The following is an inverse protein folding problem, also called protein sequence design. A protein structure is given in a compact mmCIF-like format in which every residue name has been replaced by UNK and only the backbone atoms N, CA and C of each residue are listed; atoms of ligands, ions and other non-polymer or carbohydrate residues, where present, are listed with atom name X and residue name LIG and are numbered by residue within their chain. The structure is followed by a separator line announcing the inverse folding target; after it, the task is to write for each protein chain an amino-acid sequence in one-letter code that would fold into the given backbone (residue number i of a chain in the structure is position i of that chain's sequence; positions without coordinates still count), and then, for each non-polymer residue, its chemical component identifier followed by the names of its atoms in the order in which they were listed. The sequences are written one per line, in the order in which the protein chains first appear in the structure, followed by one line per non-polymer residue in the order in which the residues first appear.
data_IF_551514563179
#
_entry.id   IF_551514563179
#
_cell.length_a   1.000
_cell.length_b   1.000
_cell.length_c   1.000
_cell.angle_alpha   90.00
_cell.angle_beta   90.00
_cell.angle_gamma   90.00
#
_symmetry.space_group_name_H-M   'P 1'
#
loop_
_entity.id
_entity.type
_entity.pdbx_description
1 polymer ?
#
# COMPACT_ATOMS: atom_id res chain seq x y z
N UNK A 1 1.26 -4.66 35.44
CA UNK A 1 1.43 -6.03 35.52
C UNK A 1 1.66 -6.72 33.85
N UNK A 2 0.56 -5.96 33.45
CA UNK A 2 1.07 -6.06 31.95
C UNK A 2 1.86 -5.64 30.39
N UNK A 3 2.68 -4.33 31.40
CA UNK A 3 4.23 -3.87 31.04
C UNK A 3 5.09 -5.03 31.31
N UNK A 4 5.25 -5.71 32.11
CA UNK A 4 6.12 -6.52 32.98
C UNK A 4 6.13 -7.81 32.23
N UNK A 5 4.68 -8.49 31.38
CA UNK A 5 4.44 -9.38 30.16
C UNK A 5 4.53 -9.36 29.35
N UNK A 6 5.06 -8.06 28.86
CA UNK A 6 5.16 -7.37 27.29
C UNK A 6 6.38 -7.85 27.38
N UNK A 7 7.40 -7.34 28.58
CA UNK A 7 8.57 -6.79 28.47
C UNK A 7 9.31 -8.42 28.21
N UNK A 8 8.49 -9.35 29.35
CA UNK A 8 9.30 -11.10 29.71
C UNK A 8 8.77 -11.60 28.08
N UNK A 9 8.08 -11.18 27.56
CA UNK A 9 8.02 -12.19 26.22
C UNK A 9 8.65 -11.21 25.29
N UNK A 10 9.48 -10.33 25.16
CA UNK A 10 10.13 -9.47 24.37
C UNK A 10 11.75 -10.29 24.85
N UNK A 11 12.24 -10.30 25.95
CA UNK A 11 13.22 -11.04 26.38
C UNK A 11 13.39 -12.45 25.73
N UNK A 12 12.44 -13.12 26.12
CA UNK A 12 12.41 -14.26 25.83
C UNK A 12 12.35 -14.47 24.33
N UNK A 13 11.51 -13.89 23.39
CA UNK A 13 11.83 -13.52 22.15
C UNK A 13 13.16 -13.29 21.22
N UNK A 14 13.91 -12.26 22.32
CA UNK A 14 15.54 -12.03 21.87
C UNK A 14 16.29 -12.82 22.18
N UNK A 15 15.80 -13.39 22.68
CA UNK A 15 16.73 -15.22 23.28
C UNK A 15 16.37 -16.16 22.60
N UNK A 16 15.51 -16.82 22.03
CA UNK A 16 15.16 -17.56 21.55
C UNK A 16 15.70 -16.97 19.72
N UNK A 17 15.53 -15.94 19.53
CA UNK A 17 16.15 -15.47 18.17
C UNK A 17 18.17 -15.78 18.29
N UNK A 18 18.45 -15.45 19.15
CA UNK A 18 19.89 -15.44 19.85
C UNK A 18 20.48 -16.96 19.65
N UNK A 19 19.57 -17.55 20.39
CA UNK A 19 19.56 -19.20 20.26
C UNK A 19 19.71 -20.04 18.49
N UNK A 20 18.87 -19.27 17.96
CA UNK A 20 18.96 -19.64 16.59
C UNK A 20 19.81 -19.41 15.89
N UNK A 21 20.28 -18.15 15.77
CA UNK A 21 21.83 -17.35 15.30
C UNK A 21 22.80 -18.32 15.48
N UNK A 22 22.67 -18.52 16.73
CA UNK A 22 24.02 -19.79 17.28
C UNK A 22 23.66 -21.14 16.85
N UNK A 23 22.71 -21.68 17.00
CA UNK A 23 22.54 -22.69 16.26
C UNK A 23 22.98 -23.20 14.84
N UNK A 24 22.52 -21.90 14.29
CA UNK A 24 23.03 -21.94 12.60
C UNK A 24 24.27 -21.43 12.36
N UNK A 25 25.16 -21.30 13.10
CA UNK A 25 26.41 -20.27 13.17
C UNK A 25 27.02 -22.47 13.07
N UNK A 26 26.68 -22.89 14.61
CA UNK A 26 27.33 -24.33 14.48
C UNK A 26 27.07 -25.07 13.14
N UNK A 27 25.84 -25.15 12.99
CA UNK A 27 25.18 -26.19 11.51
C UNK A 27 26.45 -25.74 10.67
N UNK A 28 26.54 -24.57 10.35
CA UNK A 28 27.47 -23.88 8.99
C UNK A 28 28.83 -24.26 8.99
N UNK A 29 29.21 -24.37 10.41
CA UNK A 29 30.97 -24.98 10.28
C UNK A 29 30.65 -26.62 10.48
N UNK A 30 30.08 -27.42 10.68
CA UNK A 30 29.79 -28.75 10.60
C UNK A 30 29.40 -28.90 8.88
N UNK A 31 28.90 -28.39 8.37
CA UNK A 31 28.44 -28.35 6.75
C UNK A 31 29.07 -28.08 5.59
N UNK A 32 29.70 -27.24 6.32
CA UNK A 32 30.80 -26.26 5.22
C UNK A 32 30.03 -25.17 4.89
N UNK A 33 30.81 -23.78 5.19
CA UNK A 33 30.13 -22.63 4.75
C UNK A 33 29.17 -22.51 3.66
N UNK A 34 29.97 -23.28 2.25
CA UNK A 34 29.50 -23.08 0.84
C UNK A 34 28.17 -23.69 1.37
N UNK A 35 27.88 -25.00 1.48
CA UNK A 35 26.31 -25.55 1.61
C UNK A 35 25.51 -25.17 2.26
N UNK A 36 26.22 -24.47 3.61
CA UNK A 36 24.70 -23.55 4.84
C UNK A 36 24.41 -22.46 4.42
N UNK A 37 25.07 -21.74 3.41
CA UNK A 37 24.95 -20.71 2.25
C UNK A 37 23.99 -21.16 1.46
N UNK A 38 24.03 -21.79 0.44
CA UNK A 38 22.93 -22.41 -0.50
C UNK A 38 22.04 -23.17 0.41
N UNK A 39 21.73 -23.52 1.26
CA UNK A 39 20.96 -24.31 2.13
C UNK A 39 19.97 -22.97 2.74
N UNK A 40 20.29 -22.40 3.43
CA UNK A 40 20.08 -20.89 3.35
C UNK A 40 18.99 -19.79 2.32
N UNK A 41 20.08 -20.07 1.29
CA UNK A 41 19.70 -19.18 0.13
C UNK A 41 18.21 -19.82 -0.42
N UNK A 42 17.78 -21.12 -0.33
CA UNK A 42 16.65 -21.80 -0.66
C UNK A 42 15.87 -21.63 0.46
N UNK A 43 16.13 -21.89 1.82
CA UNK A 43 14.96 -21.46 2.45
C UNK A 43 14.00 -20.12 2.55
N UNK A 44 15.46 -18.97 2.37
CA UNK A 44 14.55 -17.51 2.29
C UNK A 44 14.08 -17.19 0.99
N UNK A 45 14.25 -18.14 -0.16
CA UNK A 45 13.50 -18.20 -1.59
C UNK A 45 12.02 -18.76 -1.31
N UNK A 46 11.91 -20.14 0.15
CA UNK A 46 10.97 -20.43 -0.34
C UNK A 46 10.01 -19.49 1.09
N UNK A 47 10.55 -19.01 2.01
CA UNK A 47 9.96 -18.12 3.02
C UNK A 47 9.35 -16.35 2.25
N UNK A 48 10.56 -16.09 1.39
CA UNK A 48 9.95 -14.51 0.39
C UNK A 48 8.01 -14.88 -0.24
N UNK A 49 8.48 -16.85 -0.75
CA UNK A 49 6.67 -16.91 -1.37
C UNK A 49 6.05 -17.11 0.02
N UNK A 50 6.24 -17.25 1.15
CA UNK A 50 5.16 -18.01 2.24
C UNK A 50 5.01 -16.17 2.50
N UNK A 51 5.91 -15.81 2.50
CA UNK A 51 5.55 -14.28 2.52
C UNK A 51 4.70 -13.12 2.14
N UNK A 52 4.73 -13.25 0.73
CA UNK A 52 3.62 -13.16 -0.51
C UNK A 52 2.53 -13.30 0.01
N UNK A 53 2.28 -14.49 0.41
CA UNK A 53 1.14 -15.45 0.31
C UNK A 53 0.25 -14.48 1.65
N UNK A 54 1.14 -14.85 2.59
CA UNK A 54 0.55 -14.56 4.24
C UNK A 54 0.46 -13.05 4.04
N UNK A 55 1.35 -12.15 3.17
CA UNK A 55 1.38 -10.59 3.22
C UNK A 55 -0.15 -10.26 2.24
N UNK A 56 -0.48 -10.98 1.59
CA UNK A 56 -1.62 -10.62 0.90
C UNK A 56 -3.22 -11.17 1.33
N UNK A 57 -2.64 -12.21 2.11
CA UNK A 57 -3.96 -12.39 3.04
C UNK A 57 -3.81 -11.45 4.16
N UNK A 58 -3.01 -11.23 4.79
CA UNK A 58 -3.03 -9.97 6.10
C UNK A 58 -3.19 -8.53 4.92
N UNK A 59 -3.21 -8.22 3.96
CA UNK A 59 -3.69 -7.12 3.03
C UNK A 59 -5.36 -6.95 2.58
N UNK A 60 -5.68 -8.38 2.43
CA UNK A 60 -7.23 -8.81 2.40
C UNK A 60 -7.85 -8.62 3.82
N UNK A 61 -7.07 -9.34 5.00
CA UNK A 61 -7.68 -8.77 6.42
C UNK A 61 -8.10 -7.31 6.28
N UNK A 62 -6.57 -6.99 6.80
CA UNK A 62 -6.87 -5.35 6.65
C UNK A 62 -8.03 -4.69 6.18
N UNK A 63 -8.11 -4.69 4.88
CA UNK A 63 -9.36 -4.21 4.13
C UNK A 63 -10.35 -4.56 4.38
N UNK A 64 -10.94 -6.03 5.01
CA UNK A 64 -12.46 -6.43 5.23
C UNK A 64 -12.81 -5.71 6.03
N UNK A 65 -11.51 -5.60 7.33
CA UNK A 65 -11.22 -4.74 8.70
C UNK A 65 -11.80 -3.49 8.86
N UNK A 66 -11.27 -2.37 7.66
CA UNK A 66 -10.76 -1.43 7.80
C UNK A 66 -11.88 -0.40 6.69
N UNK A 67 -12.53 -0.96 5.86
CA UNK A 67 -13.26 -0.98 4.86
C UNK A 67 -14.38 0.38 4.93
N UNK A 68 -14.67 -0.08 6.29
CA UNK A 68 -16.30 1.36 6.55
C UNK A 68 -15.38 2.31 7.40
N UNK A 69 -14.29 2.37 7.10
CA UNK A 69 -12.96 3.61 8.14
C UNK A 69 -12.73 4.36 6.79
N UNK A 70 -12.50 4.13 5.96
CA UNK A 70 -12.19 4.74 4.73
C UNK A 70 -12.69 6.48 4.60
N UNK A 71 -14.14 5.52 3.77
CA UNK A 71 -14.87 7.34 4.39
C UNK A 71 -16.06 6.63 4.94
N UNK A 72 -17.14 7.68 5.33
CA UNK A 72 -18.35 7.56 5.93
C UNK A 72 -19.35 7.79 4.95
N UNK A 73 -20.55 7.43 5.19
CA UNK A 73 -21.91 7.51 4.15
C UNK A 73 -21.78 8.97 4.02
N UNK A 74 -21.82 9.39 2.10
CA UNK A 74 -21.80 10.31 1.23
C UNK A 74 -23.24 10.86 1.75
N UNK A 75 -23.46 11.86 2.24
CA UNK A 75 -23.98 12.82 2.60
C UNK A 75 -24.79 13.90 1.77
N UNK A 76 -23.97 13.62 0.57
CA UNK A 76 -24.55 14.94 -1.16
C UNK A 76 -24.12 13.96 -2.32
N UNK A 77 -24.55 14.63 -3.47
CA UNK A 77 -24.00 14.19 -4.35
C UNK A 77 -22.68 14.34 -5.08
N UNK A 78 -22.20 15.78 -4.31
CA UNK A 78 -21.02 15.34 -4.77
C UNK A 78 -19.67 14.31 -3.78
N UNK A 79 -20.53 14.36 -2.39
CA UNK A 79 -19.81 12.66 -1.44
C UNK A 79 -19.85 11.70 -2.40
N UNK A 80 -20.45 11.50 -3.33
CA UNK A 80 -20.96 10.43 -4.42
C UNK A 80 -19.95 10.48 -4.99
N UNK A 81 -19.58 11.54 -5.86
CA UNK A 81 -18.33 11.91 -6.67
C UNK A 81 -16.73 11.36 -6.11
N UNK A 82 -16.58 12.15 -4.74
CA UNK A 82 -15.69 12.09 -4.56
C UNK A 82 -15.19 10.34 -3.67
N UNK A 83 -16.37 9.73 -3.34
CA UNK A 83 -16.45 8.26 -3.29
C UNK A 83 -16.05 7.18 -4.43
N UNK A 84 -16.22 7.70 -5.33
CA UNK A 84 -15.73 7.12 -6.77
C UNK A 84 -14.46 7.27 -7.49
N UNK A 85 -13.90 8.74 -7.10
CA UNK A 85 -12.78 9.02 -7.56
C UNK A 85 -11.70 8.08 -6.46
N UNK A 86 -12.11 7.71 -5.20
CA UNK A 86 -11.43 7.27 -4.21
C UNK A 86 -10.88 5.79 -4.68
N UNK A 87 -12.23 5.25 -5.07
CA UNK A 87 -12.50 3.61 -5.28
C UNK A 87 -11.58 3.42 -6.57
N UNK A 88 -11.91 4.07 -7.47
CA UNK A 88 -11.10 3.95 -9.04
C UNK A 88 -9.72 3.88 -8.82
N UNK A 89 -9.26 5.14 -8.04
CA UNK A 89 -7.80 5.52 -7.63
C UNK A 89 -7.44 4.41 -7.06
N UNK A 90 -8.03 3.56 -5.58
CA UNK A 90 -7.46 2.23 -5.14
C UNK A 90 -7.48 1.17 -6.13
N UNK A 91 -8.29 1.24 -6.88
CA UNK A 91 -8.27 -0.01 -7.70
C UNK A 91 -7.31 0.03 -8.97
N UNK A 92 -6.91 1.07 -9.42
CA UNK A 92 -5.52 1.22 -9.97
C UNK A 92 -4.43 0.78 -9.63
N UNK A 93 -4.50 1.41 -8.65
CA UNK A 93 -3.10 1.25 -7.49
C UNK A 93 -3.15 0.06 -6.90
N UNK A 94 -4.16 -0.89 -6.68
CA UNK A 94 -4.32 -2.15 -6.03
C UNK A 94 -3.85 -3.08 -7.19
N UNK A 95 -4.37 -3.09 -8.26
CA UNK A 95 -3.80 -3.77 -9.49
C UNK A 95 -2.41 -3.94 -9.84
N UNK A 96 -1.96 -2.58 -10.13
CA UNK A 96 -0.27 -2.65 -10.13
C UNK A 96 0.30 -3.05 -8.70
N UNK A 97 0.02 -2.43 -7.37
CA UNK A 97 0.72 -3.28 -5.95
C UNK A 97 0.72 -4.94 -6.36
N UNK A 98 -0.17 -5.38 -6.57
CA UNK A 98 -0.79 -7.32 -7.04
C UNK A 98 0.24 -7.57 -7.70
N UNK A 99 0.32 -6.91 -8.99
CA UNK A 99 1.33 -7.27 -10.05
C UNK A 99 2.89 -6.91 -9.90
N UNK A 100 3.16 -5.98 -8.89
CA UNK A 100 4.23 -5.62 -8.77
C UNK A 100 5.13 -6.36 -7.18
N UNK A 101 4.07 -6.57 -6.53
CA UNK A 101 4.45 -7.74 -5.53
C UNK A 101 4.96 -9.09 -6.15
N UNK A 102 3.66 -9.73 -6.68
CA UNK A 102 4.09 -10.80 -7.13
C UNK A 102 5.21 -10.77 -8.50
N UNK A 103 5.55 -9.80 -8.94
CA UNK A 103 6.59 -10.24 -9.46
C UNK A 103 7.54 -9.79 -8.75
N UNK A 104 8.16 -9.19 -7.70
CA UNK A 104 8.77 -9.12 -6.87
C UNK A 104 9.36 -10.24 -6.42
N UNK A 105 8.66 -11.18 -5.55
CA UNK A 105 8.89 -12.06 -4.79
C UNK A 105 9.13 -12.96 -5.50
N UNK A 106 8.14 -13.43 -6.67
CA UNK A 106 8.33 -14.35 -7.55
C UNK A 106 9.62 -14.14 -8.43
N UNK A 107 10.11 -13.77 -8.77
CA UNK A 107 12.03 -13.06 -9.37
C UNK A 107 12.51 -13.43 -8.11
N UNK A 108 12.72 -13.21 -6.94
CA UNK A 108 13.85 -13.56 -5.94
C UNK A 108 13.54 -15.10 -5.66
N UNK A 109 12.44 -15.74 -5.95
CA UNK A 109 11.85 -17.00 -5.65
C UNK A 109 12.49 -18.53 -6.88
N UNK A 110 12.34 -17.36 -7.95
CA UNK A 110 12.50 -17.83 -9.58
C UNK A 110 14.14 -18.38 -9.79
N UNK A 111 14.61 -16.70 -9.89
CA UNK A 111 15.98 -16.15 -9.54
C UNK A 111 17.43 -16.43 -8.38
N UNK A 112 17.14 -17.19 -7.53
CA UNK A 112 17.45 -17.78 -6.42
C UNK A 112 18.79 -18.45 -6.94
N UNK A 113 20.05 -18.20 -5.82
CA UNK A 113 21.24 -19.19 -6.73
C UNK A 113 21.61 -20.51 -6.93
N UNK A 114 22.08 -20.94 -7.39
CA UNK A 114 21.89 -22.12 -8.02
C UNK A 114 23.00 -22.48 -8.82
N UNK A 115 23.53 -23.57 -8.55
CA UNK A 115 25.08 -24.07 -9.69
C UNK A 115 24.62 -24.09 -10.95
N UNK A 116 23.58 -24.67 -11.15
CA UNK A 116 23.21 -25.05 -12.76
C UNK A 116 22.70 -23.41 -13.12
N UNK A 117 23.02 -22.27 -13.33
CA UNK A 117 22.60 -21.35 -13.50
C UNK A 117 23.49 -19.81 -13.35
N UNK A 118 24.28 -19.71 -14.35
CA UNK A 118 25.00 -18.38 -14.42
C UNK A 118 23.91 -17.00 -14.53
N UNK A 119 24.51 -16.16 -14.04
CA UNK A 119 23.79 -14.49 -13.90
C UNK A 119 24.13 -14.22 -15.19
N UNK A 120 22.52 -13.91 -16.04
CA UNK A 120 22.82 -12.88 -17.62
C UNK A 120 23.33 -11.90 -16.76
N UNK A 121 24.04 -11.12 -18.20
CA UNK A 121 24.36 -9.58 -17.38
C UNK A 121 23.53 -8.89 -18.60
N UNK A 122 22.06 -8.02 -18.32
CA UNK A 122 21.47 -7.44 -18.98
C UNK A 122 21.06 -6.39 -18.87
N UNK A 123 22.21 -5.33 -19.26
CA UNK A 123 22.34 -3.48 -18.27
C UNK A 123 21.14 -2.58 -18.72
N UNK A 124 20.46 -2.76 -20.06
CA UNK A 124 19.68 -2.22 -20.44
C UNK A 124 18.39 -2.54 -21.31
N UNK A 125 17.17 -2.13 -21.53
CA UNK A 125 16.49 -2.31 -22.90
C UNK A 125 15.29 -1.47 -23.31
N UNK A 126 15.58 -0.80 -24.14
CA UNK A 126 14.85 0.53 -24.22
C UNK A 126 13.12 0.17 -24.76
N UNK A 127 13.28 -1.14 -25.30
CA UNK A 127 11.94 -1.47 -25.19
C UNK A 127 10.80 -1.33 -23.65
N UNK A 128 11.41 -2.20 -23.29
CA UNK A 128 11.14 -2.79 -21.78
C UNK A 128 11.02 -1.44 -20.69
N UNK A 129 12.15 -0.29 -21.18
CA UNK A 129 12.07 1.41 -20.38
C UNK A 129 10.72 1.95 -20.64
N UNK A 130 10.56 1.84 -22.11
CA UNK A 130 9.65 2.72 -22.76
C UNK A 130 8.22 2.16 -22.31
N UNK A 131 8.32 0.61 -22.44
CA UNK A 131 6.98 0.20 -21.95
C UNK A 131 6.49 0.57 -20.34
N UNK A 132 7.40 0.49 -19.43
CA UNK A 132 7.53 0.74 -18.29
C UNK A 132 7.13 2.46 -17.85
N UNK A 133 7.65 3.24 -18.37
CA UNK A 133 7.69 4.41 -18.59
C UNK A 133 6.15 4.81 -19.13
N UNK A 134 6.02 4.56 -20.12
CA UNK A 134 4.55 5.21 -21.28
C UNK A 134 3.35 5.16 -20.60
N UNK A 135 3.50 3.39 -19.94
CA UNK A 135 2.25 3.12 -18.91
C UNK A 135 1.50 3.68 -18.09
N UNK A 136 2.54 3.72 -17.17
CA UNK A 136 2.13 4.71 -15.89
C UNK A 136 2.23 6.42 -16.51
N UNK A 137 2.71 6.66 -17.27
CA UNK A 137 2.39 7.79 -17.28
C UNK A 137 0.80 8.37 -18.21
N UNK A 138 0.71 7.08 -18.85
CA UNK A 138 -1.08 7.29 -19.38
C UNK A 138 -1.64 7.10 -18.30
N UNK A 139 -1.60 5.88 -17.64
CA UNK A 139 -2.50 5.56 -16.53
C UNK A 139 -2.83 6.58 -15.71
N UNK A 140 -1.56 7.68 -14.73
CA UNK A 140 -1.66 8.55 -14.12
C UNK A 140 -1.90 10.21 -15.11
N UNK A 141 -1.95 9.77 -16.60
CA UNK A 141 -2.64 11.22 -17.38
C UNK A 141 -4.04 11.24 -17.08
N UNK A 142 -4.50 9.69 -17.60
CA UNK A 142 -6.31 9.37 -17.25
C UNK A 142 -6.64 9.99 -15.98
N UNK A 143 -6.40 9.64 -14.61
CA UNK A 143 -6.63 9.34 -13.03
C UNK A 143 -6.92 11.18 -12.84
N UNK A 144 -5.51 12.11 -13.40
CA UNK A 144 -5.71 13.40 -13.23
C UNK A 144 -6.62 14.03 -14.33
N UNK A 145 -6.67 13.74 -15.26
CA UNK A 145 -7.98 14.53 -16.00
C UNK A 145 -9.33 13.85 -15.36
N UNK A 146 -9.49 12.82 -15.02
CA UNK A 146 -10.10 12.08 -14.09
C UNK A 146 -11.02 13.24 -13.00
N UNK A 147 -9.76 13.81 -12.30
CA UNK A 147 -9.89 13.99 -10.95
C UNK A 147 -10.25 15.71 -11.44
N UNK A 148 -9.74 16.30 -12.33
CA UNK A 148 -9.97 17.89 -12.75
C UNK A 148 -11.37 17.69 -12.91
N UNK A 149 -11.90 17.06 -13.93
CA UNK A 149 -13.43 17.17 -14.54
C UNK A 149 -14.09 17.20 -12.66
N UNK A 150 -14.27 16.24 -11.82
CA UNK A 150 -14.69 16.24 -11.05
C UNK A 150 -14.74 17.31 -9.86
N UNK A 151 -13.35 17.78 -9.94
CA UNK A 151 -13.12 19.07 -8.84
C UNK A 151 -14.10 20.38 -10.23
N UNK A 152 -13.97 20.53 -11.07
CA UNK A 152 -14.50 21.44 -11.78
C UNK A 152 -16.22 21.33 -10.91
N UNK A 153 -16.66 20.22 -11.25
CA UNK A 153 -18.08 19.51 -11.11
C UNK A 153 -18.56 20.31 -9.81
N UNK A 154 -17.74 19.95 -8.74
CA UNK A 154 -17.95 20.45 -7.17
C UNK A 154 -17.55 21.28 -6.77
N UNK A 155 -16.18 21.97 -7.68
CA UNK A 155 -16.12 23.81 -7.40
C UNK A 155 -16.86 25.08 -8.03
N UNK A 156 -17.74 24.04 -9.34
CA UNK A 156 -18.19 25.15 -9.80
C UNK A 156 -19.17 26.48 -9.15
N UNK A 157 -20.04 26.94 -10.06
CA UNK A 157 -20.99 27.71 -9.20
C UNK A 157 -21.92 27.43 -8.85
N UNK A 158 -22.72 27.53 -7.76
CA UNK A 158 -23.71 27.07 -6.63
C UNK A 158 -24.86 26.97 -7.56
N UNK A 159 -25.93 26.40 -7.97
CA UNK A 159 -27.37 25.95 -8.27
C UNK A 159 -27.59 27.82 -7.79
N UNK A 160 -28.70 28.12 -8.83
CA UNK A 160 -29.34 29.05 -8.65
C UNK A 160 -30.32 29.50 -7.59
N UNK A 161 -30.55 28.52 -7.34
CA UNK A 161 -31.61 28.05 -6.01
C UNK A 161 -31.32 27.56 -4.64
N UNK A 162 -29.77 27.57 -4.63
CA UNK A 162 -28.85 26.96 -3.39
C UNK A 162 -29.61 28.15 -2.59
N UNK A 163 -29.61 28.00 -0.92
CA UNK A 163 -29.29 29.31 0.49
C UNK A 163 -28.13 29.09 0.25
N UNK A 164 -28.21 30.44 0.60
CA UNK A 164 -26.27 31.28 1.26
C UNK A 164 -26.30 31.41 2.46
N UNK A 165 -25.54 30.58 2.76
CA UNK A 165 -25.11 30.83 4.19
C UNK A 165 -23.86 31.58 4.68
N UNK A 166 -24.35 32.52 5.44
CA UNK A 166 -22.53 33.01 5.75
C UNK A 166 -22.07 32.27 6.96
N UNK A 167 -21.01 32.23 7.02
CA UNK A 167 -19.98 31.68 8.38
C UNK A 167 -18.88 32.08 8.98
N UNK A 168 -18.98 32.62 9.94
CA UNK A 168 -17.68 33.31 10.37
C UNK A 168 -17.24 33.05 11.14
N UNK A 169 -15.57 32.45 11.42
CA UNK A 169 -15.28 31.59 12.27
C UNK A 169 -14.64 32.99 13.30
N UNK A 170 -14.22 32.25 14.17
CA UNK A 170 -14.15 33.04 15.39
C UNK A 170 -13.25 31.90 16.07
N UNK A 171 -12.31 32.95 17.16
CA UNK A 171 -11.69 31.95 18.67
C UNK A 171 -12.20 31.94 19.49
N UNK A 172 -12.89 30.92 20.27
CA UNK A 172 -13.16 29.43 19.60
C UNK A 172 -14.60 29.19 19.07
N UNK A 173 -15.22 29.74 18.23
CA UNK A 173 -16.50 29.53 18.04
C UNK A 173 -16.85 29.78 15.94
N UNK A 174 -18.43 29.50 15.98
CA UNK A 174 -18.52 29.60 14.58
C UNK A 174 -20.10 30.80 14.81
N UNK A 175 -20.59 31.34 13.81
CA UNK A 175 -21.33 32.13 13.43
C UNK A 175 -21.84 32.01 12.32
N UNK A 176 -23.17 31.56 12.09
CA UNK A 176 -23.79 31.33 11.02
C UNK A 176 -24.92 32.65 10.95
N UNK A 177 -25.34 33.31 9.89
CA UNK A 177 -26.18 34.05 9.32
C UNK A 177 -26.95 32.80 8.26
N UNK A 178 -27.93 33.26 8.45
CA UNK A 178 -28.65 33.00 6.64
C UNK A 178 -29.71 34.13 6.08
N UNK A 179 -30.14 34.14 5.08
CA UNK A 179 -30.34 35.39 4.71
C UNK A 179 -31.99 35.82 4.70
N UNK A 180 -32.23 37.29 5.31
CA UNK A 180 -33.54 37.67 5.65
C UNK A 180 -35.11 37.54 4.64
N UNK A 181 -35.84 38.24 4.70
CA UNK A 181 -37.04 38.32 3.88
C UNK A 181 -36.20 39.13 2.16
N UNK A 182 -35.64 39.66 2.68
CA UNK A 182 -34.26 40.72 2.23
C UNK A 182 -33.65 40.24 1.02
N UNK A 183 -33.47 38.55 1.17
CA UNK A 183 -32.10 37.57 0.41
C UNK A 183 -30.85 38.46 0.59
N UNK A 184 -30.67 38.99 1.49
CA UNK A 184 -29.38 39.34 2.58
C UNK A 184 -28.98 39.14 3.64
#
# INVERSE_FOLDING_TARGET
MQTLLIAAILILFLVVVFQIAKASEYVAMIRGYENARKQSNRINAFLLLAFLVLGLIGVYYCNEQLKDSILGEPASDHGVLVDRMLYVTLAITFVVFLITQIALFWFAYKYQESDNRKAYYYPHNNTLELIWTVIPAIALSVLVGFGIFYWFKITGPAPKDAMVVEVVGKQFGWEFRYPGADGI
#
